data_IF_834701021008
#
_entry.id   IF_834701021008
#
_cell.length_a   1.000
_cell.length_b   1.000
_cell.length_c   1.000
_cell.angle_alpha   90.00
_cell.angle_beta   90.00
_cell.angle_gamma   90.00
#
_symmetry.space_group_name_H-M   'P 1'
#
loop_
_entity.id
_entity.type
_entity.pdbx_description
1 polymer ?
#
# COMPACT_ATOMS: atom_id res chain seq x y z
N UNK A 1 -63.26 3.54 46.87
CA UNK A 1 -63.11 3.79 45.74
C UNK A 1 -61.82 3.98 45.70
N UNK A 2 -60.32 2.81 45.02
CA UNK A 2 -59.07 2.82 45.38
C UNK A 2 -59.12 3.45 43.51
N UNK A 3 -58.20 4.05 43.32
CA UNK A 3 -58.03 4.26 41.99
C UNK A 3 -56.52 3.75 41.29
N UNK A 4 -56.40 2.55 40.69
CA UNK A 4 -55.78 1.75 40.37
C UNK A 4 -54.23 2.83 39.72
N UNK A 5 -53.11 3.12 39.88
CA UNK A 5 -52.46 3.79 39.55
C UNK A 5 -51.44 2.81 38.97
N UNK A 6 -51.90 2.50 38.03
CA UNK A 6 -50.65 1.63 36.59
C UNK A 6 -50.78 1.75 35.45
N UNK A 7 -49.89 2.97 34.57
CA UNK A 7 -49.40 3.07 33.31
C UNK A 7 -48.36 4.51 33.16
N UNK A 8 -47.76 4.58 33.65
CA UNK A 8 -46.12 5.73 34.12
C UNK A 8 -45.11 5.09 33.42
N UNK A 9 -44.81 3.63 33.88
CA UNK A 9 -43.56 2.89 34.07
C UNK A 9 -43.17 2.25 32.31
N UNK A 10 -44.48 1.95 31.90
CA UNK A 10 -44.00 0.50 30.68
C UNK A 10 -43.63 1.76 29.57
N UNK A 11 -43.99 3.15 29.24
CA UNK A 11 -43.62 3.55 28.14
C UNK A 11 -42.03 4.08 28.42
N UNK A 12 -41.55 4.25 29.29
CA UNK A 12 -40.39 4.51 29.77
C UNK A 12 -39.27 3.80 29.26
N UNK A 13 -39.85 2.64 29.99
CA UNK A 13 -38.59 1.48 29.76
C UNK A 13 -38.79 0.95 28.22
N UNK A 14 -39.10 1.04 27.38
CA UNK A 14 -39.40 1.08 26.05
C UNK A 14 -38.43 2.10 25.16
N UNK A 15 -38.50 3.03 25.64
CA UNK A 15 -37.72 4.24 25.55
C UNK A 15 -36.50 4.01 25.65
N UNK A 16 -35.67 3.79 26.51
CA UNK A 16 -34.52 3.59 27.14
C UNK A 16 -33.90 2.31 25.97
N UNK A 17 -34.76 1.42 25.72
CA UNK A 17 -34.34 0.23 25.17
C UNK A 17 -33.50 0.27 23.73
N UNK A 18 -34.62 1.68 23.31
CA UNK A 18 -34.23 1.62 21.74
C UNK A 18 -33.10 2.46 21.50
N UNK A 19 -33.35 3.77 22.40
CA UNK A 19 -31.52 4.52 21.82
C UNK A 19 -30.76 3.97 22.54
N UNK A 20 -30.55 3.31 23.47
CA UNK A 20 -29.23 2.32 23.32
C UNK A 20 -28.25 1.42 22.14
N UNK A 21 -29.52 1.07 21.07
CA UNK A 21 -29.07 0.03 19.89
C UNK A 21 -28.88 1.18 18.67
N UNK A 22 -29.38 2.45 18.98
CA UNK A 22 -28.97 3.21 17.82
C UNK A 22 -27.86 3.71 18.18
N UNK A 23 -27.12 4.52 19.23
CA UNK A 23 -26.10 5.02 19.46
C UNK A 23 -24.88 4.26 19.81
N UNK A 24 -25.52 2.74 20.33
CA UNK A 24 -23.85 1.73 19.89
C UNK A 24 -23.52 1.54 19.06
N UNK A 25 -24.78 1.19 17.98
CA UNK A 25 -24.37 1.28 16.29
C UNK A 25 -23.70 1.72 15.68
N UNK A 26 -23.86 3.41 16.17
CA UNK A 26 -22.98 4.40 15.79
C UNK A 26 -21.99 4.92 16.26
N UNK A 27 -21.79 4.63 17.76
CA UNK A 27 -20.17 4.12 17.81
C UNK A 27 -19.71 3.37 17.71
N UNK A 28 -19.86 1.95 17.23
CA UNK A 28 -19.00 1.29 16.38
C UNK A 28 -19.20 1.78 14.76
N UNK A 29 -19.71 2.24 14.46
CA UNK A 29 -19.75 2.59 13.07
C UNK A 29 -18.13 3.66 12.83
N UNK A 30 -18.14 4.58 13.85
CA UNK A 30 -17.48 5.67 13.96
C UNK A 30 -15.73 5.26 14.24
N UNK A 31 -15.95 3.90 15.03
CA UNK A 31 -14.33 3.28 15.26
C UNK A 31 -14.13 2.77 14.36
N UNK A 32 -15.01 2.21 13.54
CA UNK A 32 -14.20 1.46 12.36
C UNK A 32 -14.19 2.36 11.10
N UNK A 33 -15.31 3.64 10.75
CA UNK A 33 -14.46 4.65 9.91
C UNK A 33 -13.19 5.10 10.44
N UNK A 34 -12.94 5.38 11.89
CA UNK A 34 -11.90 5.97 12.39
C UNK A 34 -10.74 5.19 12.31
N UNK A 35 -10.56 4.12 12.66
CA UNK A 35 -9.76 2.77 12.17
C UNK A 35 -8.94 2.53 10.97
N UNK A 36 -10.40 2.58 10.00
CA UNK A 36 -10.33 2.68 8.57
C UNK A 36 -8.78 4.10 8.06
N UNK A 37 -9.08 4.85 8.61
CA UNK A 37 -8.69 6.45 8.28
C UNK A 37 -7.45 5.92 8.42
N UNK A 38 -7.12 6.32 10.34
CA UNK A 38 -5.75 5.95 10.95
C UNK A 38 -4.75 4.64 10.11
N UNK A 39 -5.11 3.51 9.85
CA UNK A 39 -4.44 2.82 9.07
C UNK A 39 -4.06 2.99 7.21
N UNK A 40 -5.69 3.60 7.28
CA UNK A 40 -4.22 4.14 5.49
C UNK A 40 -3.48 5.37 5.88
N UNK A 41 -4.00 6.44 6.99
CA UNK A 41 -2.87 7.33 6.68
C UNK A 41 -1.24 6.83 7.70
N UNK A 42 -1.35 5.82 8.41
CA UNK A 42 0.00 4.86 9.05
C UNK A 42 0.94 4.39 7.44
N UNK A 43 -0.17 4.03 7.10
CA UNK A 43 0.32 3.48 5.21
C UNK A 43 1.25 4.31 4.37
N UNK A 44 0.28 5.43 4.03
CA UNK A 44 0.54 6.94 3.59
C UNK A 44 1.80 7.29 4.17
N UNK A 45 2.02 7.24 5.62
CA UNK A 45 2.85 8.28 6.08
C UNK A 45 4.44 7.27 5.95
N UNK A 46 4.42 6.01 6.25
CA UNK A 46 4.94 4.81 6.25
C UNK A 46 6.08 5.01 4.43
N UNK A 47 5.02 5.23 3.54
CA UNK A 47 5.42 5.11 2.38
C UNK A 47 5.97 6.44 2.08
N UNK A 48 5.73 7.57 2.52
CA UNK A 48 6.01 8.31 2.13
C UNK A 48 7.63 8.67 3.04
N UNK A 49 7.60 7.85 4.29
CA UNK A 49 8.95 7.98 5.25
C UNK A 49 9.90 7.40 3.95
N UNK A 50 9.47 5.99 3.79
CA UNK A 50 10.31 5.05 2.74
C UNK A 50 10.90 6.09 1.56
N UNK A 51 9.71 6.81 1.03
CA UNK A 51 10.35 7.05 -0.54
C UNK A 51 11.21 8.12 -0.32
N UNK A 52 10.86 9.29 0.93
CA UNK A 52 12.32 10.53 1.14
C UNK A 52 13.48 9.70 1.78
N UNK A 53 13.67 8.57 2.47
CA UNK A 53 14.67 7.62 2.89
C UNK A 53 15.46 7.21 1.29
N UNK A 54 14.98 6.29 0.76
CA UNK A 54 15.56 6.09 -0.50
C UNK A 54 15.44 6.54 -1.59
N UNK A 55 15.80 8.34 -1.56
CA UNK A 55 15.98 9.43 -2.43
C UNK A 55 15.08 9.23 -3.57
N UNK A 56 13.54 9.01 -3.49
CA UNK A 56 12.45 9.36 -4.21
C UNK A 56 11.92 10.74 -4.57
N UNK A 57 12.80 12.02 -4.13
CA UNK A 57 12.55 13.25 -4.36
C UNK A 57 13.34 13.38 -5.41
N UNK A 58 14.60 12.50 -5.47
CA UNK A 58 15.70 12.50 -6.69
C UNK A 58 14.81 11.58 -7.78
N UNK A 59 14.55 10.95 -7.51
CA UNK A 59 13.27 10.06 -8.39
C UNK A 59 12.65 11.44 -9.00
N UNK A 60 11.39 11.75 -8.56
CA UNK A 60 10.32 13.25 -8.76
C UNK A 60 11.22 14.11 -9.96
N UNK A 61 12.80 14.46 -9.47
CA UNK A 61 13.44 15.52 -10.03
C UNK A 61 13.81 15.09 -11.34
N UNK A 62 14.30 13.49 -11.36
CA UNK A 62 14.81 13.28 -13.25
C UNK A 62 13.03 12.27 -13.72
N UNK A 63 12.08 12.16 -13.39
CA UNK A 63 11.11 11.69 -13.77
C UNK A 63 10.00 12.78 -13.57
N UNK A 64 9.39 12.59 -14.92
CA UNK A 64 8.34 13.75 -14.62
C UNK A 64 6.87 12.76 -13.40
N UNK A 65 6.77 13.92 -12.85
CA UNK A 65 5.77 13.49 -12.03
C UNK A 65 4.72 12.74 -11.99
N UNK A 66 3.59 12.82 -13.03
CA UNK A 66 2.76 11.88 -13.31
C UNK A 66 3.03 10.63 -13.65
N UNK A 67 4.35 10.10 -14.40
CA UNK A 67 4.96 9.07 -14.80
C UNK A 67 5.46 8.36 -13.49
N UNK A 68 6.49 9.12 -12.81
CA UNK A 68 6.82 9.05 -11.20
C UNK A 68 5.59 8.09 -10.32
N UNK A 69 4.23 8.77 -10.05
CA UNK A 69 3.23 7.80 -9.36
C UNK A 69 2.68 7.19 -10.06
N UNK A 70 2.63 7.23 -11.15
CA UNK A 70 2.29 5.75 -11.96
C UNK A 70 2.91 4.45 -12.16
N UNK A 71 4.27 4.96 -12.38
CA UNK A 71 4.92 3.44 -11.67
C UNK A 71 5.51 3.14 -10.29
N UNK A 72 4.74 3.90 -8.97
CA UNK A 72 5.13 3.40 -8.05
C UNK A 72 3.97 2.06 -7.49
N UNK A 73 4.81 1.26 -7.40
CA UNK A 73 4.23 -0.32 -6.76
C UNK A 73 4.55 0.11 -5.38
N UNK A 74 3.68 -0.86 -4.09
CA UNK A 74 3.58 -1.54 -3.29
C UNK A 74 4.69 -2.60 -2.85
N UNK A 75 5.30 -2.74 -1.87
CA UNK A 75 6.68 -3.56 -1.40
C UNK A 75 4.80 -5.27 -1.59
N UNK A 76 3.84 -4.83 -0.76
CA UNK A 76 2.64 -5.89 -0.76
C UNK A 76 2.56 -6.25 -1.98
N UNK A 77 2.68 -5.58 -3.62
CA UNK A 77 1.80 -6.02 -4.34
C UNK A 77 2.74 -6.85 -5.67
N UNK A 78 4.28 -6.71 -4.66
CA UNK A 78 5.16 -7.41 -5.41
C UNK A 78 5.72 -8.40 -4.89
N UNK A 79 5.48 -8.68 -3.89
CA UNK A 79 5.16 -9.93 -2.82
C UNK A 79 4.28 -10.71 -3.27
N UNK A 80 3.06 -10.07 -3.55
CA UNK A 80 1.79 -10.93 -3.91
C UNK A 80 2.04 -11.47 -5.13
N UNK A 81 2.45 -10.81 -6.34
CA UNK A 81 2.63 -11.22 -7.82
C UNK A 81 4.05 -12.10 -7.59
N UNK A 82 5.13 -12.21 -6.84
CA UNK A 82 6.34 -13.22 -6.40
C UNK A 82 6.10 -14.52 -5.43
N UNK A 83 4.59 -14.43 -5.10
CA UNK A 83 4.61 -15.42 -3.64
C UNK A 83 5.89 -15.01 -2.50
N UNK A 84 5.56 -13.64 -2.23
CA UNK A 84 6.75 -13.56 -1.38
C UNK A 84 8.72 -13.58 -1.67
N UNK A 85 8.67 -13.61 -2.74
CA UNK A 85 9.65 -13.61 -3.48
C UNK A 85 10.36 -15.13 -3.43
N UNK A 86 9.67 -15.98 -3.98
CA UNK A 86 9.77 -17.72 -3.94
C UNK A 86 10.89 -17.86 -4.48
N UNK A 87 11.79 -18.54 -3.92
CA UNK A 87 13.04 -19.23 -4.89
C UNK A 87 12.62 -20.10 -6.17
N UNK A 88 11.62 -20.80 -5.84
CA UNK A 88 10.87 -21.41 -7.17
C UNK A 88 10.58 -20.36 -8.20
N UNK A 89 10.15 -19.21 -8.10
CA UNK A 89 10.42 -18.52 -8.92
C UNK A 89 11.39 -17.41 -9.77
N UNK A 90 12.43 -17.91 -9.02
CA UNK A 90 14.17 -16.91 -9.63
C UNK A 90 14.02 -17.24 -10.92
N UNK A 91 14.58 -16.31 -11.59
CA UNK A 91 14.90 -16.36 -13.16
C UNK A 91 16.35 -16.25 -13.10
N UNK A 92 16.83 -15.73 -11.91
CA UNK A 92 18.40 -15.39 -11.84
C UNK A 92 18.89 -14.25 -10.85
N UNK A 93 20.34 -14.43 -10.50
CA UNK A 93 20.32 -13.20 -9.37
C UNK A 93 22.12 -13.23 -9.62
N UNK A 94 22.83 -12.25 -9.26
CA UNK A 94 24.20 -11.55 -9.48
C UNK A 94 24.40 -10.29 -8.00
N UNK A 95 25.30 -9.92 -8.54
CA UNK A 95 26.19 -8.46 -7.55
C UNK A 95 24.94 -7.69 -7.35
N UNK A 96 24.27 -7.10 -8.29
CA UNK A 96 22.98 -6.39 -8.39
C UNK A 96 21.70 -6.67 -7.86
N UNK A 97 21.52 -8.12 -7.33
CA UNK A 97 20.39 -8.48 -6.50
C UNK A 97 19.71 -9.76 -7.51
N UNK A 98 18.87 -9.88 -7.20
CA UNK A 98 18.04 -10.97 -7.45
C UNK A 98 16.71 -10.92 -8.34
N UNK A 99 15.97 -11.18 -9.78
CA UNK A 99 15.13 -11.29 -10.45
C UNK A 99 13.94 -12.19 -10.43
N UNK A 100 13.25 -12.35 -10.04
CA UNK A 100 11.99 -13.27 -9.99
C UNK A 100 11.02 -12.88 -10.94
N UNK A 101 10.01 -14.16 -11.08
CA UNK A 101 9.09 -14.29 -12.15
C UNK A 101 7.71 -13.50 -11.34
N UNK A 102 6.83 -12.86 -11.92
CA UNK A 102 6.48 -12.14 -11.00
C UNK A 102 4.57 -12.31 -12.08
N UNK A 103 3.64 -12.39 -11.56
CA UNK A 103 2.25 -12.10 -12.24
C UNK A 103 1.43 -11.13 -11.54
N UNK A 104 1.43 -9.60 -12.27
CA UNK A 104 0.50 -8.63 -11.43
C UNK A 104 -0.80 -9.12 -11.15
N UNK A 105 -1.68 -7.96 -10.38
CA UNK A 105 -2.91 -8.02 -10.34
C UNK A 105 -3.34 -8.37 -11.70
N UNK A 106 -3.20 -7.04 -12.79
CA UNK A 106 -3.86 -7.16 -14.40
C UNK A 106 -3.72 -8.27 -14.69
N UNK A 107 -2.94 -9.20 -14.41
CA UNK A 107 -2.55 -10.86 -14.65
C UNK A 107 -1.14 -10.63 -15.89
N UNK A 108 -0.78 -9.72 -16.11
CA UNK A 108 1.35 -9.35 -16.88
C UNK A 108 2.10 -10.02 -15.87
N UNK A 109 3.00 -11.01 -16.84
CA UNK A 109 3.65 -11.47 -16.49
C UNK A 109 4.94 -10.63 -16.28
N UNK A 110 5.79 -10.66 -15.51
CA UNK A 110 6.99 -9.30 -15.54
C UNK A 110 7.98 -10.26 -14.50
N UNK A 111 9.58 -9.33 -14.72
CA UNK A 111 10.41 -9.57 -14.37
C UNK A 111 11.06 -8.61 -12.53
N UNK A 112 10.71 -9.21 -11.65
CA UNK A 112 11.26 -8.13 -10.79
C UNK A 112 12.25 -8.26 -10.09
N UNK A 113 12.59 -7.44 -10.24
CA UNK A 113 14.15 -7.00 -9.87
C UNK A 113 14.37 -6.71 -8.13
N UNK A 114 14.63 -7.67 -7.32
CA UNK A 114 15.03 -7.01 -6.10
C UNK A 114 16.19 -6.68 -5.29
N UNK A 115 16.57 -5.51 -5.58
CA UNK A 115 18.22 -4.93 -4.53
C UNK A 115 18.36 -5.61 -3.65
N UNK A 116 19.79 -5.99 -3.46
CA UNK A 116 20.66 -6.74 -2.53
C UNK A 116 20.62 -5.20 -1.14
N UNK A 117 20.39 -6.06 0.04
CA UNK A 117 19.98 -4.93 0.93
C UNK A 117 21.41 -3.47 1.18
N UNK A 118 21.15 -2.25 1.38
CA UNK A 118 21.76 -1.16 0.60
C UNK A 118 22.55 -0.57 1.46
N UNK A 119 23.67 -0.21 0.90
CA UNK A 119 24.70 1.01 0.95
C UNK A 119 23.74 2.11 0.07
N UNK A 120 24.92 3.20 0.56
CA UNK A 120 24.15 4.66 -0.02
C UNK A 120 23.95 4.58 -1.70
N UNK A 121 25.06 3.85 -1.77
CA UNK A 121 25.46 4.15 -3.38
C UNK A 121 24.36 3.36 -4.32
N UNK A 122 23.97 1.77 -3.84
CA UNK A 122 23.40 0.95 -4.52
C UNK A 122 22.07 1.91 -4.29
N UNK A 123 21.52 2.54 -3.50
CA UNK A 123 19.85 3.28 -3.66
C UNK A 123 20.55 4.26 -4.91
N UNK A 124 21.60 5.14 -5.23
CA UNK A 124 22.03 5.85 -6.38
C UNK A 124 21.84 5.26 -7.95
N UNK A 125 22.47 4.31 -7.86
CA UNK A 125 23.03 3.23 -9.02
C UNK A 125 21.19 2.78 -8.94
N UNK A 126 20.56 2.37 -8.29
CA UNK A 126 18.90 1.85 -8.42
C UNK A 126 17.90 2.88 -9.29
N UNK A 127 18.40 4.39 -8.48
CA UNK A 127 17.23 5.98 -8.67
C UNK A 127 18.04 6.04 -10.14
N UNK A 128 19.34 6.03 -10.74
CA UNK A 128 19.72 6.32 -12.26
C UNK A 128 19.05 4.86 -12.78
N UNK A 129 19.20 4.04 -12.77
CA UNK A 129 18.80 2.83 -13.09
C UNK A 129 17.39 3.65 -13.93
N UNK A 130 16.21 3.48 -12.76
CA UNK A 130 15.25 3.83 -12.87
C UNK A 130 14.60 4.88 -13.37
N UNK A 131 15.32 6.29 -13.23
CA UNK A 131 15.41 6.89 -13.95
C UNK A 131 15.35 7.15 -15.57
N UNK A 132 16.28 6.21 -15.93
CA UNK A 132 17.09 6.47 -17.37
C UNK A 132 15.69 5.27 -17.91
N UNK A 133 15.45 4.03 -17.51
CA UNK A 133 14.46 3.20 -18.25
C UNK A 133 13.23 3.79 -18.02
N UNK A 134 12.53 4.35 -17.42
CA UNK A 134 11.57 5.35 -17.03
C UNK A 134 11.06 5.93 -18.43
N UNK A 135 12.55 6.64 -19.24
CA UNK A 135 12.14 7.03 -19.90
C UNK A 135 12.10 6.65 -21.61
N UNK A 136 12.90 5.35 -21.37
CA UNK A 136 13.46 4.59 -22.92
C UNK A 136 12.08 3.22 -23.00
N UNK A 137 11.56 3.59 -24.16
CA UNK A 137 10.80 3.36 -24.57
C UNK A 137 11.08 2.55 -26.42
N UNK A 138 11.68 1.71 -26.04
CA UNK A 138 12.34 0.58 -27.30
C UNK A 138 12.15 -0.24 -27.96
N UNK A 139 12.14 -1.03 -28.93
CA UNK A 139 11.81 -2.39 -29.46
C UNK A 139 12.97 -3.46 -28.36
N UNK A 140 14.06 -2.93 -28.41
CA UNK A 140 15.46 -4.15 -28.30
C UNK A 140 15.93 -3.80 -26.90
N UNK A 141 15.34 -3.07 -25.74
CA UNK A 141 15.32 -2.55 -24.48
C UNK A 141 14.41 -2.98 -23.19
N UNK A 142 14.59 -3.33 -22.32
CA UNK A 142 13.58 -3.88 -21.50
C UNK A 142 12.56 -2.57 -20.97
N UNK A 143 10.95 -2.82 -21.28
CA UNK A 143 10.28 -1.79 -20.80
C UNK A 143 10.38 -1.96 -19.18
N UNK A 144 10.32 -0.66 -18.68
CA UNK A 144 10.32 -0.85 -16.83
C UNK A 144 8.63 -0.18 -17.15
N UNK A 145 8.00 -0.88 -16.23
CA UNK A 145 6.55 -0.89 -15.71
C UNK A 145 6.70 0.24 -14.34
N UNK A 146 7.35 -0.02 -13.85
CA UNK A 146 7.42 0.81 -12.59
C UNK A 146 8.60 0.08 -11.35
N UNK A 147 9.05 0.99 -10.44
CA UNK A 147 9.98 0.69 -9.30
C UNK A 147 8.88 0.62 -7.68
N UNK A 148 9.68 -0.08 -6.70
CA UNK A 148 8.99 0.42 -5.17
C UNK A 148 10.36 0.38 -4.38
N UNK A 149 10.05 1.87 -3.40
CA UNK A 149 10.94 2.24 -3.05
C UNK A 149 10.79 1.90 -1.33
N UNK A 150 9.63 1.27 -1.02
CA UNK A 150 9.50 0.16 0.29
C UNK A 150 10.47 -0.59 0.61
N UNK A 151 11.28 -0.81 2.04
CA UNK A 151 11.75 -1.99 2.59
C UNK A 151 11.16 -2.55 3.46
#
# INVERSE_FOLDING_TARGET
STKSAKSKNSGFVTAVGIGSGVGTLLIILSVLIVRQKLMVWKARKSRDFFFKKNRGLLLQQLVDKHIAERMMFKLEELEKATNKFDEARKLGGGGHGTVYKGILSDKRVVAIKKSKVVILRETDDFINEVAILSQVNHRNVVKLFGCCLET
#
